data_IF_199417302695
#
_entry.id   IF_199417302695
#
_cell.length_a   1.000
_cell.length_b   1.000
_cell.length_c   1.000
_cell.angle_alpha   90.00
_cell.angle_beta   90.00
_cell.angle_gamma   90.00
#
_symmetry.space_group_name_H-M   'P 1'
#
loop_
_entity.id
_entity.type
_entity.pdbx_description
1 polymer ?
#
# COMPACT_ATOMS: atom_id res chain seq x y z
N UNK A 1 -6.32 6.88 1.38
CA UNK A 1 -6.49 8.33 1.02
C UNK A 1 -7.45 8.83 2.40
N UNK A 2 -7.55 10.04 3.12
CA UNK A 2 -8.47 9.85 4.07
C UNK A 2 -10.49 10.25 3.14
N UNK A 3 -11.12 9.62 3.22
CA UNK A 3 -12.24 9.37 2.44
C UNK A 3 -12.55 11.02 3.02
N UNK A 4 -12.90 11.97 1.76
CA UNK A 4 -13.14 13.34 1.94
C UNK A 4 -14.52 13.06 1.37
N UNK A 5 -15.43 12.85 2.36
CA UNK A 5 -16.93 13.21 2.62
C UNK A 5 -17.12 14.06 1.52
N UNK A 6 -18.33 14.03 0.46
CA UNK A 6 -18.97 15.33 -0.07
C UNK A 6 -19.60 15.95 0.79
N UNK A 7 -19.44 17.68 0.31
CA UNK A 7 -20.30 18.21 0.98
C UNK A 7 -21.54 18.26 1.41
N UNK A 8 -22.29 17.33 0.69
CA UNK A 8 -23.46 16.36 0.56
C UNK A 8 -24.07 15.73 1.74
N UNK A 9 -22.73 15.05 1.53
CA UNK A 9 -22.87 13.86 3.03
C UNK A 9 -23.10 14.84 4.23
N UNK A 10 -21.70 15.71 4.55
CA UNK A 10 -21.89 16.42 5.74
C UNK A 10 -23.01 17.26 6.21
N UNK A 11 -23.43 17.74 4.80
CA UNK A 11 -25.02 18.47 5.53
C UNK A 11 -26.27 17.43 5.53
N UNK A 12 -25.86 15.95 5.58
CA UNK A 12 -26.67 15.25 5.47
C UNK A 12 -27.02 14.80 7.53
N UNK A 13 -25.60 14.57 7.40
CA UNK A 13 -25.32 14.16 8.35
C UNK A 13 -25.55 15.03 9.91
N UNK A 14 -25.07 16.10 9.31
CA UNK A 14 -25.91 17.54 10.11
C UNK A 14 -27.03 17.37 10.52
N UNK A 15 -27.79 17.67 9.46
CA UNK A 15 -29.21 17.75 9.41
C UNK A 15 -29.77 16.54 10.81
N UNK A 16 -29.39 15.05 10.27
CA UNK A 16 -29.77 14.09 10.93
C UNK A 16 -29.24 13.62 12.20
N UNK A 17 -28.49 14.77 12.71
CA UNK A 17 -27.87 14.89 14.22
C UNK A 17 -29.29 15.91 14.90
N UNK A 18 -29.49 16.89 14.21
CA UNK A 18 -30.51 17.84 14.69
C UNK A 18 -31.49 17.45 14.59
N UNK A 19 -32.37 16.39 14.18
CA UNK A 19 -33.90 15.92 14.12
C UNK A 19 -33.81 15.34 14.74
N UNK A 20 -32.76 14.71 16.09
CA UNK A 20 -32.43 13.55 17.45
C UNK A 20 -33.38 12.26 16.73
N UNK A 21 -33.50 11.93 15.33
CA UNK A 21 -34.18 10.56 15.10
C UNK A 21 -33.09 10.20 14.15
N UNK A 22 -32.02 9.04 15.10
CA UNK A 22 -31.38 8.21 14.81
C UNK A 22 -31.59 7.10 14.71
N UNK A 23 -32.43 6.07 14.41
CA UNK A 23 -32.43 4.50 14.52
C UNK A 23 -31.33 3.93 13.90
N UNK A 24 -30.88 3.21 15.27
CA UNK A 24 -29.68 2.55 14.12
C UNK A 24 -29.74 1.30 13.34
N UNK A 25 -31.01 0.80 13.33
CA UNK A 25 -31.42 -0.04 12.30
C UNK A 25 -31.66 0.37 11.03
N UNK A 26 -31.86 1.72 10.65
CA UNK A 26 -31.77 1.95 9.13
C UNK A 26 -30.13 2.07 8.95
N UNK A 27 -29.25 2.58 9.34
CA UNK A 27 -27.74 2.73 9.16
C UNK A 27 -26.96 0.89 8.53
N UNK A 28 -27.81 0.31 9.42
CA UNK A 28 -27.53 -0.96 9.36
C UNK A 28 -28.19 -1.49 7.83
N UNK A 29 -28.79 -1.25 7.30
CA UNK A 29 -29.75 -1.44 5.64
C UNK A 29 -28.83 -0.82 4.48
N UNK A 30 -28.63 0.85 4.89
CA UNK A 30 -28.03 1.62 3.84
C UNK A 30 -26.50 1.07 3.66
N UNK A 31 -25.47 -0.21 4.75
CA UNK A 31 -24.57 -1.11 5.03
C UNK A 31 -24.64 -1.84 3.89
N UNK A 32 -26.08 -2.42 3.54
CA UNK A 32 -26.31 -3.35 2.97
C UNK A 32 -26.33 -2.92 1.05
N UNK A 33 -25.91 -1.45 0.81
CA UNK A 33 -26.09 -1.13 -0.85
C UNK A 33 -24.82 -1.22 -1.16
N UNK A 34 -25.05 -2.84 -2.26
CA UNK A 34 -23.96 -3.30 -2.77
C UNK A 34 -22.65 -2.44 -3.20
N UNK A 35 -21.73 -1.99 -2.85
CA UNK A 35 -20.63 -1.52 -3.30
C UNK A 35 -20.41 -1.58 -5.06
N UNK A 36 -21.51 -0.84 -5.60
CA UNK A 36 -20.98 -0.71 -6.95
C UNK A 36 -19.42 -0.29 -7.20
N UNK A 37 -18.63 -1.16 -7.26
CA UNK A 37 -17.52 -0.75 -7.89
C UNK A 37 -17.49 -0.04 -9.84
N UNK A 38 -17.49 1.14 -9.83
CA UNK A 38 -16.68 1.79 -10.76
C UNK A 38 -15.25 1.13 -11.95
N UNK A 39 -16.26 0.41 -12.87
CA UNK A 39 -15.67 -0.71 -13.42
C UNK A 39 -15.37 0.50 -14.89
N UNK A 40 -13.83 0.64 -14.61
CA UNK A 40 -13.42 1.08 -16.38
C UNK A 40 -13.66 0.34 -17.59
N UNK A 41 -14.27 0.25 -18.00
CA UNK A 41 -14.76 -1.12 -19.32
C UNK A 41 -13.65 -0.66 -20.36
N UNK A 42 -12.78 0.45 -20.75
CA UNK A 42 -11.71 0.80 -21.36
C UNK A 42 -9.96 0.43 -20.84
N UNK A 43 -10.88 -0.10 -19.66
CA UNK A 43 -9.30 -0.63 -19.08
C UNK A 43 -9.86 -2.40 -18.31
N UNK A 44 -10.22 -3.22 -19.03
CA UNK A 44 -10.32 -4.28 -18.38
C UNK A 44 -9.39 -4.94 -18.02
N UNK A 45 -9.88 -5.42 -16.63
CA UNK A 45 -8.38 -5.71 -15.85
C UNK A 45 -8.53 -7.33 -16.69
N UNK A 46 -6.71 -7.15 -16.83
CA UNK A 46 -6.23 -8.18 -17.25
C UNK A 46 -6.59 -9.77 -16.66
N UNK A 47 -6.06 -9.40 -15.29
CA UNK A 47 -5.88 -10.59 -14.66
C UNK A 47 -7.48 -11.04 -14.13
N UNK A 48 -7.94 -12.47 -13.87
CA UNK A 48 -8.83 -12.97 -13.18
C UNK A 48 -8.97 -12.74 -11.72
N UNK A 49 -10.20 -12.58 -10.91
CA UNK A 49 -10.14 -12.30 -9.40
C UNK A 49 -9.77 -13.59 -8.69
N UNK A 50 -9.51 -14.80 -9.44
CA UNK A 50 -8.72 -15.97 -8.91
C UNK A 50 -7.20 -15.67 -8.91
N UNK A 51 -6.95 -15.17 -10.13
CA UNK A 51 -5.22 -14.55 -10.22
C UNK A 51 -4.81 -13.36 -9.26
N UNK A 52 -5.85 -12.54 -8.99
CA UNK A 52 -5.39 -12.07 -7.82
C UNK A 52 -5.35 -12.70 -6.57
N UNK A 53 -6.14 -13.28 -6.31
CA UNK A 53 -6.16 -14.33 -4.92
C UNK A 53 -4.88 -14.88 -4.48
N UNK A 54 -4.50 -15.45 -5.70
CA UNK A 54 -2.92 -16.56 -6.04
C UNK A 54 -2.11 -15.73 -5.75
N UNK A 55 -2.27 -14.28 -6.28
CA UNK A 55 -1.11 -13.04 -5.99
C UNK A 55 -0.90 -12.85 -5.03
N UNK A 56 -2.19 -12.92 -3.95
CA UNK A 56 -2.60 -12.27 -2.33
C UNK A 56 -1.46 -13.76 -1.81
N UNK A 57 -1.79 -14.86 -2.06
CA UNK A 57 -1.75 -15.58 -1.43
C UNK A 57 0.15 -16.04 -1.32
N UNK A 58 0.89 -15.51 -2.30
CA UNK A 58 2.39 -15.50 -2.73
C UNK A 58 2.89 -14.65 -1.85
N UNK A 59 2.28 -13.31 -2.14
CA UNK A 59 2.70 -12.36 -1.46
C UNK A 59 2.90 -12.30 0.30
N UNK A 60 1.32 -12.85 0.72
CA UNK A 60 1.50 -13.00 1.76
C UNK A 60 2.45 -14.11 2.46
N UNK A 61 3.04 -14.88 1.96
CA UNK A 61 3.63 -16.02 1.92
C UNK A 61 5.23 -15.00 2.26
N UNK A 62 5.43 -14.63 1.16
CA UNK A 62 6.91 -14.05 0.70
C UNK A 62 6.79 -12.82 2.37
N UNK A 63 5.43 -12.05 2.75
CA UNK A 63 5.93 -11.38 3.60
C UNK A 63 6.80 -11.62 5.09
N UNK A 64 5.97 -12.50 5.29
CA UNK A 64 6.38 -13.83 5.97
C UNK A 64 7.97 -14.67 6.24
N UNK A 65 8.26 -14.60 4.82
CA UNK A 65 10.04 -14.93 4.71
C UNK A 65 10.74 -13.85 4.92
N UNK A 66 10.15 -12.50 4.41
CA UNK A 66 10.83 -11.30 4.88
C UNK A 66 10.61 -10.67 6.25
N UNK A 67 9.63 -10.78 7.05
CA UNK A 67 9.78 -10.53 8.52
C UNK A 67 10.72 -11.25 8.83
N UNK A 68 10.71 -12.43 8.84
CA UNK A 68 12.08 -13.45 9.27
C UNK A 68 13.32 -12.91 9.11
N UNK A 69 13.81 -12.78 7.33
CA UNK A 69 14.98 -12.20 7.03
C UNK A 69 15.05 -11.02 7.76
N UNK A 70 14.56 -9.96 7.89
CA UNK A 70 14.99 -8.57 7.68
C UNK A 70 15.47 -8.48 9.45
N UNK A 71 14.37 -9.11 10.21
CA UNK A 71 14.47 -9.25 11.92
C UNK A 71 15.37 -9.66 12.34
N UNK A 72 16.16 -10.64 11.33
CA UNK A 72 17.59 -11.13 11.85
C UNK A 72 18.61 -10.39 11.07
N UNK A 73 18.40 -9.69 10.22
CA UNK A 73 19.98 -8.97 9.66
C UNK A 73 20.06 -7.61 10.44
N UNK A 74 18.83 -6.96 10.96
CA UNK A 74 19.13 -6.12 11.43
C UNK A 74 18.76 -5.94 12.70
N UNK A 75 18.60 -7.05 13.36
CA UNK A 75 18.65 -7.28 14.75
C UNK A 75 17.46 -6.70 15.65
N UNK A 76 16.47 -6.49 14.94
CA UNK A 76 14.80 -6.16 15.35
C UNK A 76 13.88 -6.57 15.06
N UNK A 77 12.62 -6.53 15.82
CA UNK A 77 11.47 -7.12 15.38
C UNK A 77 10.73 -6.60 14.49
N UNK A 78 10.95 -6.74 13.02
CA UNK A 78 10.07 -5.72 11.99
C UNK A 78 8.87 -6.67 11.63
N UNK A 79 7.82 -5.77 11.55
CA UNK A 79 6.58 -6.37 11.14
C UNK A 79 6.15 -6.06 9.67
N UNK A 80 5.71 -7.36 8.92
CA UNK A 80 5.38 -6.50 7.35
C UNK A 80 3.69 -7.71 7.31
N UNK A 81 3.11 -6.85 6.35
CA UNK A 81 1.69 -7.02 5.81
C UNK A 81 1.31 -6.43 4.79
N UNK A 82 0.57 -7.38 3.67
CA UNK A 82 -0.11 -7.06 2.48
C UNK A 82 -1.05 -6.09 3.02
N UNK A 83 -0.72 -4.80 2.29
CA UNK A 83 -1.68 -3.56 2.51
C UNK A 83 -2.55 -3.89 1.38
N UNK A 84 -2.35 -4.38 0.17
CA UNK A 84 -3.21 -4.20 -1.09
C UNK A 84 -2.48 -4.89 -2.28
N UNK A 85 -3.41 -5.49 -2.95
CA UNK A 85 -3.06 -6.01 -4.29
C UNK A 85 -3.69 -5.53 -5.19
N UNK A 86 -3.22 -4.41 -6.07
CA UNK A 86 -4.07 -3.88 -7.43
C UNK A 86 -3.42 -4.10 -8.97
N UNK A 87 -4.26 -4.00 -9.75
CA UNK A 87 -3.70 -3.96 -11.33
C UNK A 87 -3.75 -2.60 -11.36
N UNK A 88 -2.58 -1.88 -11.81
CA UNK A 88 -2.87 -0.48 -12.08
C UNK A 88 -1.50 -0.50 -13.54
N UNK A 89 -1.68 0.01 -14.09
CA UNK A 89 -1.06 1.01 -15.48
C UNK A 89 0.24 1.28 -15.11
N UNK A 90 1.97 1.05 -16.15
CA UNK A 90 2.99 1.47 -15.43
C UNK A 90 3.07 2.97 -15.64
N UNK A 91 2.22 3.88 -16.07
CA UNK A 91 2.75 5.12 -16.14
C UNK A 91 1.99 5.57 -14.86
N UNK A 92 0.69 5.02 -14.06
CA UNK A 92 0.46 4.78 -13.16
C UNK A 92 1.08 4.99 -11.93
N UNK A 93 1.60 3.86 -12.22
CA UNK A 93 2.76 3.31 -11.04
C UNK A 93 3.77 4.12 -10.72
N UNK A 94 4.19 4.85 -11.78
CA UNK A 94 5.75 5.90 -11.75
C UNK A 94 4.83 6.86 -11.41
N UNK A 95 3.77 7.56 -11.55
CA UNK A 95 3.11 8.73 -11.45
C UNK A 95 3.08 8.52 -9.77
N UNK A 96 2.48 7.86 -8.89
CA UNK A 96 2.51 7.45 -7.86
C UNK A 96 3.75 7.39 -6.63
N UNK A 97 5.02 7.47 -7.10
CA UNK A 97 6.16 7.01 -6.12
C UNK A 97 6.66 8.46 -5.66
N UNK A 98 6.77 8.19 -4.62
CA UNK A 98 7.35 9.70 -3.94
C UNK A 98 9.03 9.97 -4.87
N UNK A 99 8.92 11.26 -4.84
CA UNK A 99 10.19 11.95 -4.90
C UNK A 99 11.16 13.01 -4.07
N UNK A 100 12.36 12.10 -3.76
CA UNK A 100 12.94 10.91 -4.47
C UNK A 100 12.59 9.62 -3.44
N UNK A 101 12.74 8.55 -4.46
CA UNK A 101 12.11 7.35 -3.76
C UNK A 101 13.59 5.80 -4.23
N UNK A 102 14.01 4.70 -3.40
CA UNK A 102 14.58 3.77 -4.26
C UNK A 102 13.73 3.12 -4.54
N UNK A 103 14.29 2.52 -6.15
CA UNK A 103 13.77 1.79 -6.81
C UNK A 103 14.98 0.73 -7.25
N UNK A 104 14.64 -0.40 -7.34
CA UNK A 104 14.74 -1.68 -7.61
C UNK A 104 14.49 -2.93 -9.29
N UNK A 105 15.34 -2.51 -9.84
CA UNK A 105 14.41 -3.05 -11.26
C UNK A 105 15.95 -4.70 -11.13
N UNK A 106 14.93 -5.92 -11.36
CA UNK A 106 15.62 -6.82 -11.76
C UNK A 106 14.90 -7.93 -12.54
N UNK A 107 15.49 -8.52 -12.78
CA UNK A 107 15.07 -9.70 -13.74
C UNK A 107 14.56 -11.31 -12.95
N UNK A 108 13.34 -11.69 -13.93
CA UNK A 108 12.21 -12.54 -13.05
C UNK A 108 12.67 -13.81 -13.69
N UNK A 109 13.75 -14.35 -13.17
CA UNK A 109 13.93 -15.43 -14.17
C UNK A 109 13.24 -17.00 -13.15
N UNK A 110 12.89 -17.85 -13.89
CA UNK A 110 12.91 -18.80 -15.36
C UNK A 110 11.83 -17.68 -16.86
N UNK A 111 11.66 -16.50 -15.71
CA UNK A 111 10.18 -15.70 -16.97
C UNK A 111 10.68 -14.97 -17.73
N UNK A 112 10.64 -14.60 -18.67
CA UNK A 112 10.88 -13.11 -19.58
C UNK A 112 10.25 -12.03 -19.16
N UNK A 113 10.83 -11.33 -18.25
CA UNK A 113 10.64 -9.84 -17.88
C UNK A 113 11.41 -9.35 -16.35
N UNK A 114 10.97 -7.81 -16.42
CA UNK A 114 11.69 -7.33 -15.51
C UNK A 114 10.66 -6.87 -14.35
N UNK A 115 11.11 -7.06 -12.87
CA UNK A 115 9.85 -6.40 -12.03
C UNK A 115 11.16 -5.54 -11.20
N UNK A 116 10.03 -5.06 -10.45
CA UNK A 116 10.50 -3.56 -9.82
C UNK A 116 9.81 -3.03 -9.08
N UNK A 117 10.76 -2.98 -7.69
CA UNK A 117 10.52 -3.31 -6.26
C UNK A 117 11.06 -1.72 -5.79
N UNK A 118 9.91 -1.10 -4.92
CA UNK A 118 10.32 0.46 -4.78
C UNK A 118 10.16 0.60 -3.14
N UNK A 119 11.00 1.09 -2.40
CA UNK A 119 10.77 1.20 -0.71
C UNK A 119 11.14 2.20 -0.98
N UNK A 120 9.83 2.81 0.10
CA UNK A 120 10.32 4.53 0.75
C UNK A 120 11.28 4.52 1.36
N UNK A 121 12.04 5.78 0.84
CA UNK A 121 13.66 6.28 1.59
C UNK A 121 13.74 6.28 3.20
N UNK A 122 12.31 6.56 3.78
CA UNK A 122 12.34 6.73 5.11
C UNK A 122 13.05 5.15 5.73
N UNK A 123 11.89 4.33 5.42
CA UNK A 123 12.31 2.64 5.34
C UNK A 123 13.55 2.42 4.89
N UNK A 124 14.11 2.73 4.01
CA UNK A 124 15.65 2.65 2.91
C UNK A 124 16.47 3.41 4.03
N UNK A 125 16.32 4.25 4.66
CA UNK A 125 17.35 5.18 5.81
C UNK A 125 17.39 4.69 7.10
N UNK A 126 16.05 4.16 7.31
CA UNK A 126 15.68 3.36 8.81
C UNK A 126 16.71 1.57 8.48
N UNK A 127 16.67 1.45 7.71
CA UNK A 127 17.44 -0.10 7.46
C UNK A 127 19.48 0.89 7.16
N UNK A 128 19.17 1.04 6.25
CA UNK A 128 20.84 1.22 6.65
C UNK A 128 21.45 1.89 7.87
N UNK A 129 20.93 3.21 8.29
CA UNK A 129 21.20 3.25 9.66
C UNK A 129 21.43 2.12 11.11
N UNK A 130 20.86 1.16 11.03
CA UNK A 130 20.85 -0.44 11.64
C UNK A 130 21.84 -0.69 11.14
N UNK A 131 22.12 -0.96 9.68
CA UNK A 131 23.47 -2.05 8.59
C UNK A 131 24.47 -1.40 9.65
N UNK A 132 24.36 0.07 9.76
CA UNK A 132 25.26 0.94 9.80
C UNK A 132 26.01 1.12 11.31
N UNK A 133 25.52 0.41 12.15
CA UNK A 133 25.05 0.22 13.74
C UNK A 133 24.51 1.47 14.67
N UNK A 134 23.51 2.29 13.69
CA UNK A 134 22.81 3.04 14.37
C UNK A 134 21.28 2.63 15.21
N UNK A 135 20.62 2.86 15.60
CA UNK A 135 19.33 2.44 16.10
C UNK A 135 17.90 2.81 15.15
N UNK A 136 17.79 3.29 13.72
CA UNK A 136 16.58 3.09 13.12
C UNK A 136 15.96 4.52 13.41
N UNK A 137 16.89 5.63 14.22
CA UNK A 137 15.80 6.61 14.48
C UNK A 137 16.01 7.82 14.57
N UNK A 138 17.18 8.05 13.33
CA UNK A 138 17.45 9.08 12.76
C UNK A 138 16.34 10.02 12.18
N UNK A 139 16.39 11.64 12.23
CA UNK A 139 15.50 12.33 11.42
C UNK A 139 16.08 12.19 9.88
N UNK A 140 15.52 11.12 9.10
CA UNK A 140 16.07 11.25 7.68
C UNK A 140 15.03 12.19 7.01
N UNK A 141 16.07 12.96 6.33
CA UNK A 141 15.56 14.50 5.93
C UNK A 141 15.30 13.51 4.40
N UNK A 142 14.58 13.91 3.63
CA UNK A 142 14.44 13.33 2.57
C UNK A 142 15.35 14.37 1.41
N UNK A 143 16.19 13.40 0.88
CA UNK A 143 17.27 13.76 0.44
C UNK A 143 17.95 12.58 -0.91
N UNK A 144 18.66 12.48 -1.78
CA UNK A 144 18.61 11.64 -2.33
C UNK A 144 20.19 10.38 -1.59
N UNK A 145 19.37 9.56 -1.76
CA UNK A 145 20.75 8.50 -1.51
C UNK A 145 22.29 8.35 -2.04
N UNK A 146 23.30 8.76 -1.47
CA UNK A 146 24.60 8.59 -1.75
C UNK A 146 25.18 7.38 -2.54
N UNK A 147 26.17 7.34 -3.26
CA UNK A 147 26.86 5.77 -3.87
C UNK A 147 27.28 4.58 -2.91
N UNK A 148 27.40 5.35 -1.49
CA UNK A 148 27.59 4.81 0.00
C UNK A 148 26.50 4.05 0.07
N UNK A 149 25.24 4.40 0.18
CA UNK A 149 24.20 3.82 0.87
C UNK A 149 23.47 2.68 -0.12
#
# INVERSE_FOLDING_TARGET
MADVLSQQEIDSLISALTAGDLDVEEIKKESDDKQVKVYDFRRPDKLSKEQMRTLQMIHENLVRSLTTILSTQLRTLVDFDVASIEQISYEEFIRSLPEPTIIGISDLEPFQGQFILEINPDIGFAMIDRLFGGLGTADFSSRPFTDIE
#
